data_IF_690509622817
#
_entry.id   IF_690509622817
#
_cell.length_a   1.000
_cell.length_b   1.000
_cell.length_c   1.000
_cell.angle_alpha   90.00
_cell.angle_beta   90.00
_cell.angle_gamma   90.00
#
_symmetry.space_group_name_H-M   'P 1'
#
loop_
_entity.id
_entity.type
_entity.pdbx_description
1 polymer ?
#
# COMPACT_ATOMS: atom_id res chain seq x y z
N UNK A 1 0.08 11.09 -38.89
CA UNK A 1 0.57 10.82 -37.98
C UNK A 1 -0.39 9.29 -37.32
N UNK A 2 0.03 8.24 -37.25
CA UNK A 2 -0.77 7.13 -36.87
C UNK A 2 -0.01 7.09 -35.87
N UNK A 3 -0.69 7.41 -34.62
CA UNK A 3 -0.12 6.83 -33.15
C UNK A 3 -0.22 5.83 -33.15
N UNK A 4 0.36 4.76 -33.14
CA UNK A 4 0.61 3.86 -32.59
C UNK A 4 0.37 3.32 -30.86
N UNK A 5 -1.63 2.87 -30.90
CA UNK A 5 -1.80 2.67 -29.54
C UNK A 5 -0.92 1.33 -29.13
N UNK A 6 -0.55 1.69 -28.38
CA UNK A 6 0.72 0.40 -27.55
C UNK A 6 -0.86 -0.41 -27.07
N UNK A 7 -0.17 -1.69 -27.32
CA UNK A 7 -1.21 -2.88 -26.54
C UNK A 7 -1.23 -2.79 -24.82
N UNK A 8 -2.15 -2.76 -24.19
CA UNK A 8 -2.67 -2.63 -22.90
C UNK A 8 -2.18 -4.27 -22.58
N UNK A 9 -1.01 -4.11 -21.74
CA UNK A 9 -0.28 -5.45 -20.69
C UNK A 9 -1.23 -5.61 -20.07
N UNK A 10 -1.52 -4.79 -18.86
CA UNK A 10 -2.66 -5.17 -17.75
C UNK A 10 -3.92 -4.65 -18.13
N UNK A 11 -4.80 -5.18 -16.90
CA UNK A 11 -6.25 -4.19 -16.87
C UNK A 11 -6.44 -4.68 -15.11
N UNK A 12 -7.33 -3.46 -14.80
CA UNK A 12 -7.57 -3.20 -13.52
C UNK A 12 -9.10 -3.52 -13.31
N UNK A 13 -9.60 -4.72 -12.43
CA UNK A 13 -11.29 -5.04 -12.63
C UNK A 13 -11.63 -4.57 -10.76
N UNK A 14 -12.58 -4.26 -10.62
CA UNK A 14 -12.99 -3.61 -9.47
C UNK A 14 -14.61 -4.00 -8.77
N UNK A 15 -14.76 -4.01 -7.71
CA UNK A 15 -15.96 -3.31 -7.77
C UNK A 15 -16.35 -2.89 -6.27
N UNK A 16 -17.45 -1.87 -6.06
CA UNK A 16 -17.75 -1.13 -5.06
C UNK A 16 -18.93 -1.91 -4.20
N UNK A 17 -18.53 -2.03 -2.73
CA UNK A 17 -19.52 -1.90 -2.40
C UNK A 17 -20.19 -1.04 -1.20
N UNK A 18 -21.37 -0.54 -0.72
CA UNK A 18 -22.10 0.21 0.62
C UNK A 18 -22.88 -0.49 1.23
N UNK A 19 -22.73 -0.44 2.44
CA UNK A 19 -23.45 -0.78 3.93
C UNK A 19 -23.71 0.28 4.66
N UNK A 20 -25.36 0.45 4.10
CA UNK A 20 -25.81 1.88 5.45
C UNK A 20 -26.23 1.07 6.43
N UNK A 21 -25.76 1.27 7.30
CA UNK A 21 -25.76 1.01 9.03
C UNK A 21 -26.77 1.85 9.58
N UNK A 22 -27.70 2.18 9.44
CA UNK A 22 -28.98 3.36 9.85
C UNK A 22 -29.84 2.04 10.40
N UNK A 23 -29.12 0.96 9.93
CA UNK A 23 -30.29 -0.32 10.40
C UNK A 23 -29.69 -1.01 11.84
N UNK A 24 -28.60 -0.54 12.05
CA UNK A 24 -27.66 -1.30 13.53
C UNK A 24 -28.51 -0.71 14.65
N UNK A 25 -29.36 0.43 15.04
CA UNK A 25 -29.60 0.64 15.91
C UNK A 25 -30.84 -0.09 16.86
N UNK A 26 -31.46 -1.52 16.12
CA UNK A 26 -32.82 -2.09 16.58
C UNK A 26 -32.38 -3.70 17.07
N UNK A 27 -31.35 -4.15 16.73
CA UNK A 27 -31.29 -5.48 17.49
C UNK A 27 -30.02 -5.89 18.07
N UNK A 28 -30.18 -6.40 19.43
CA UNK A 28 -29.17 -6.74 20.24
C UNK A 28 -29.35 -8.27 20.14
N UNK A 29 -27.78 -8.91 19.72
CA UNK A 29 -28.17 -10.56 19.80
C UNK A 29 -28.56 -11.04 18.35
N UNK A 30 -27.09 -11.15 17.68
CA UNK A 30 -26.88 -12.18 17.18
C UNK A 30 -25.61 -12.18 16.53
N UNK A 31 -24.58 -12.85 16.74
CA UNK A 31 -23.16 -12.78 16.57
C UNK A 31 -22.85 -12.98 15.46
N UNK A 32 -22.09 -11.86 14.57
CA UNK A 32 -20.55 -12.25 13.56
C UNK A 32 -19.74 -11.60 14.08
N UNK A 33 -18.99 -12.62 14.79
CA UNK A 33 -17.27 -13.28 14.72
C UNK A 33 -17.13 -12.47 13.64
N UNK A 34 -16.33 -11.60 13.25
CA UNK A 34 -15.19 -10.97 12.17
C UNK A 34 -15.25 -9.13 12.88
N UNK A 35 -14.08 -9.23 13.19
CA UNK A 35 -13.34 -8.08 13.20
C UNK A 35 -14.03 -6.82 13.86
N UNK A 36 -13.33 -7.19 15.20
CA UNK A 36 -13.64 -5.66 16.24
C UNK A 36 -13.30 -4.76 15.60
N UNK A 37 -14.01 -3.58 15.07
CA UNK A 37 -13.76 -2.02 15.19
C UNK A 37 -14.07 -1.96 16.87
N UNK A 38 -12.80 -1.88 17.41
CA UNK A 38 -13.30 -1.28 18.71
C UNK A 38 -13.00 0.48 18.18
N UNK A 39 -14.12 1.12 17.27
CA UNK A 39 -14.27 2.69 17.61
C UNK A 39 -15.15 2.74 18.77
N UNK A 40 -14.61 3.62 19.58
CA UNK A 40 -15.11 4.16 21.06
C UNK A 40 -16.43 5.32 20.48
N UNK A 41 -17.48 4.52 19.63
CA UNK A 41 -18.57 5.00 18.96
C UNK A 41 -19.57 5.13 19.71
N UNK A 42 -20.36 6.24 20.21
CA UNK A 42 -20.93 6.59 20.79
C UNK A 42 -22.60 6.29 20.21
N UNK A 43 -23.67 5.86 21.09
CA UNK A 43 -24.72 4.75 20.41
C UNK A 43 -25.76 5.12 20.01
N UNK A 44 -25.85 6.46 19.07
CA UNK A 44 -26.60 7.15 18.63
C UNK A 44 -26.60 7.96 17.18
N UNK A 45 -25.61 7.20 16.54
CA UNK A 45 -24.93 7.85 14.76
C UNK A 45 -25.13 6.90 13.72
N UNK A 46 -25.76 6.71 12.78
CA UNK A 46 -25.62 6.57 11.54
C UNK A 46 -24.54 5.95 10.79
N UNK A 47 -23.66 5.43 10.53
CA UNK A 47 -22.77 4.87 9.83
C UNK A 47 -22.56 4.55 8.68
N UNK A 48 -21.80 5.28 7.70
CA UNK A 48 -22.11 4.11 6.35
C UNK A 48 -20.91 3.97 5.78
N UNK A 49 -20.58 2.79 5.47
CA UNK A 49 -19.44 1.67 4.93
C UNK A 49 -19.29 1.98 3.88
N UNK A 50 -18.29 2.21 3.17
CA UNK A 50 -18.34 1.95 1.26
C UNK A 50 -16.89 1.43 1.41
N UNK A 51 -16.66 0.26 0.67
CA UNK A 51 -15.83 -0.83 0.33
C UNK A 51 -15.56 -0.63 -1.24
N UNK A 52 -14.13 -0.96 -1.22
CA UNK A 52 -13.88 -0.78 -2.81
C UNK A 52 -12.34 -2.24 -2.63
N UNK A 53 -12.92 -3.10 -4.14
CA UNK A 53 -12.04 -4.16 -3.89
C UNK A 53 -11.94 -3.77 -5.57
N UNK A 54 -10.75 -4.06 -5.78
CA UNK A 54 -9.10 -3.84 -6.98
C UNK A 54 -8.85 -5.16 -7.15
N UNK A 55 -8.67 -5.35 -8.44
CA UNK A 55 -7.68 -5.98 -8.19
C UNK A 55 -6.97 -6.03 -10.08
N UNK A 56 -5.65 -6.22 -10.56
CA UNK A 56 -4.84 -6.36 -11.42
C UNK A 56 -4.46 -7.92 -11.96
N UNK A 57 -4.70 -7.70 -13.25
CA UNK A 57 -4.88 -9.13 -13.99
C UNK A 57 -4.09 -9.06 -15.45
N UNK A 58 -3.39 -9.90 -15.92
CA UNK A 58 -2.87 -9.62 -17.55
C UNK A 58 -4.04 -9.58 -18.43
N UNK A 59 -3.94 -8.84 -19.19
CA UNK A 59 -5.01 -8.04 -20.29
C UNK A 59 -4.70 -9.28 -21.50
N UNK A 60 -3.90 -10.13 -21.78
CA UNK A 60 -3.64 -11.00 -23.03
C UNK A 60 -4.40 -12.39 -22.42
N UNK A 61 -3.92 -12.87 -20.82
CA UNK A 61 -4.66 -14.24 -20.54
C UNK A 61 -5.91 -14.04 -19.94
N UNK A 62 -6.45 -12.94 -19.73
CA UNK A 62 -7.60 -12.17 -19.23
C UNK A 62 -7.26 -13.01 -17.59
N UNK A 63 -6.73 -13.32 -16.82
CA UNK A 63 -6.28 -14.30 -15.75
C UNK A 63 -5.87 -12.61 -14.74
N UNK A 64 -6.87 -13.18 -13.52
CA UNK A 64 -6.09 -12.08 -12.75
C UNK A 64 -4.60 -12.67 -11.87
N UNK A 65 -3.72 -11.66 -11.32
CA UNK A 65 -2.66 -11.67 -10.98
C UNK A 65 -2.44 -12.22 -9.47
N UNK A 66 -2.26 -13.30 -9.16
CA UNK A 66 -2.43 -13.55 -7.65
C UNK A 66 -1.64 -12.30 -6.56
N UNK A 67 -1.94 -12.15 -5.61
CA UNK A 67 -0.89 -10.87 -4.62
C UNK A 67 -1.61 -9.44 -5.16
N UNK A 68 -1.96 -9.40 -5.86
CA UNK A 68 -2.44 -7.91 -6.76
C UNK A 68 -3.75 -7.80 -6.78
N UNK A 69 -4.18 -7.62 -5.31
CA UNK A 69 -5.27 -6.87 -5.09
C UNK A 69 -5.37 -6.64 -4.18
N UNK A 70 -6.50 -5.17 -3.83
CA UNK A 70 -6.76 -3.94 -3.13
C UNK A 70 -8.20 -4.11 -2.80
N UNK A 71 -8.34 -4.31 -1.51
CA UNK A 71 -9.59 -4.43 -0.82
C UNK A 71 -9.73 -3.20 0.47
N UNK A 72 -9.89 -2.47 0.29
CA UNK A 72 -10.35 -0.89 0.99
C UNK A 72 -11.34 -0.79 1.93
N UNK A 73 -11.92 -0.51 2.61
CA UNK A 73 -12.91 0.12 3.68
C UNK A 73 -12.63 1.75 4.03
N UNK A 74 -13.84 2.76 3.70
CA UNK A 74 -14.10 4.03 4.20
C UNK A 74 -15.55 3.92 5.09
N UNK A 75 -15.60 4.48 6.99
CA UNK A 75 -16.31 4.24 7.35
C UNK A 75 -16.68 5.81 7.13
N UNK A 76 -17.52 6.64 6.63
CA UNK A 76 -18.28 8.20 7.19
C UNK A 76 -19.17 7.86 7.99
N UNK A 77 -18.85 8.52 9.29
CA UNK A 77 -20.01 8.57 10.71
C UNK A 77 -20.33 10.14 10.32
N UNK A 78 -21.85 10.27 11.05
CA UNK A 78 -22.32 11.65 10.81
C UNK A 78 -22.22 11.85 12.33
N UNK A 79 -21.61 12.31 12.73
CA UNK A 79 -21.53 13.34 14.01
C UNK A 79 -22.30 14.77 13.60
N UNK A 80 -23.05 15.20 14.89
CA UNK A 80 -23.76 16.45 14.38
C UNK A 80 -23.15 17.34 14.38
N UNK A 81 -21.58 17.35 14.39
CA UNK A 81 -20.22 18.50 14.60
C UNK A 81 -19.61 17.95 13.37
N UNK A 82 -19.67 17.52 12.17
CA UNK A 82 -18.93 17.07 11.00
C UNK A 82 -18.96 15.48 11.24
N UNK A 83 -18.86 15.88 9.81
CA UNK A 83 -18.17 13.75 8.88
C UNK A 83 -16.70 13.67 9.93
N UNK A 84 -16.79 12.43 10.23
CA UNK A 84 -15.61 11.81 10.64
C UNK A 84 -15.58 10.71 9.66
N UNK A 85 -14.41 10.53 9.14
CA UNK A 85 -14.15 9.76 8.36
C UNK A 85 -12.97 8.78 8.47
N UNK A 86 -12.89 7.67 8.83
CA UNK A 86 -11.87 6.38 9.60
C UNK A 86 -12.25 5.40 7.90
N UNK A 87 -10.23 5.08 7.75
CA UNK A 87 -10.56 3.90 6.79
C UNK A 87 -9.75 2.74 6.94
N UNK A 88 -9.87 1.72 6.96
CA UNK A 88 -9.33 0.62 7.08
C UNK A 88 -8.43 0.11 5.61
N UNK A 89 -7.44 0.05 5.51
CA UNK A 89 -6.64 -0.91 4.25
C UNK A 89 -6.12 -2.54 4.64
N UNK A 90 -6.95 -2.83 3.38
CA UNK A 90 -7.21 -4.44 3.14
C UNK A 90 -7.77 -5.01 4.30
N UNK A 91 -7.49 -6.57 4.33
CA UNK A 91 -6.97 -7.80 5.03
C UNK A 91 -6.13 -7.74 6.53
N UNK A 92 -4.98 -5.89 6.06
CA UNK A 92 -4.23 -5.72 7.44
C UNK A 92 -4.57 -5.06 8.36
N UNK A 93 -5.94 -4.87 8.00
CA UNK A 93 -6.38 -3.78 9.81
C UNK A 93 -6.26 -2.47 10.01
N UNK A 94 -4.85 -2.03 8.89
CA UNK A 94 -4.65 -0.60 9.17
C UNK A 94 -5.50 0.47 8.90
N UNK A 95 -5.75 0.89 10.16
CA UNK A 95 -6.92 2.29 10.03
C UNK A 95 -6.04 3.59 9.74
N UNK A 96 -6.43 4.27 9.18
CA UNK A 96 -6.03 5.66 8.78
C UNK A 96 -7.15 6.48 9.02
N UNK A 97 -6.92 7.43 9.12
CA UNK A 97 -8.00 8.77 9.35
C UNK A 97 -7.84 10.30 8.32
N UNK A 98 -8.71 10.09 7.74
CA UNK A 98 -8.79 10.73 6.33
C UNK A 98 -8.94 12.58 6.63
N UNK A 99 -9.30 12.90 7.82
CA UNK A 99 -9.21 14.60 8.52
C UNK A 99 -11.04 14.69 8.46
N UNK A 100 -11.53 16.17 8.98
CA UNK A 100 -12.10 16.26 9.25
C UNK A 100 -12.66 17.15 7.74
N UNK A 101 -12.29 17.49 6.94
CA UNK A 101 -12.63 18.29 5.55
C UNK A 101 -13.35 18.12 5.25
N UNK A 102 -13.85 16.62 4.84
CA UNK A 102 -14.55 15.80 3.78
C UNK A 102 -16.06 16.51 3.90
N UNK A 103 -16.58 18.09 3.69
CA UNK A 103 -17.60 18.40 3.39
C UNK A 103 -18.30 17.73 2.02
N UNK A 104 -17.31 16.92 1.23
CA UNK A 104 -18.11 16.44 0.01
C UNK A 104 -18.59 15.25 0.44
N UNK A 105 -18.84 14.56 1.01
CA UNK A 105 -19.67 13.12 1.38
C UNK A 105 -18.85 11.96 0.94
N UNK A 106 -19.79 11.09 0.41
CA UNK A 106 -19.32 9.46 -0.54
C UNK A 106 -18.96 9.68 -1.49
N UNK A 107 -18.72 10.82 -1.79
CA UNK A 107 -17.85 11.25 -3.42
C UNK A 107 -16.68 11.55 -3.12
N UNK A 108 -16.04 11.91 -1.89
CA UNK A 108 -14.92 12.59 -1.71
C UNK A 108 -14.26 10.81 -1.19
N UNK A 109 -14.65 10.58 -0.18
CA UNK A 109 -14.52 8.81 0.15
C UNK A 109 -14.49 8.10 -0.99
N UNK A 110 -14.74 7.91 -1.90
CA UNK A 110 -14.84 7.17 -3.22
C UNK A 110 -13.55 7.61 -3.66
N UNK A 111 -13.10 8.40 -4.29
CA UNK A 111 -11.85 9.07 -4.47
C UNK A 111 -10.62 8.82 -3.66
N UNK A 112 -11.17 8.46 -2.35
CA UNK A 112 -9.94 8.64 -1.66
C UNK A 112 -9.57 6.93 -1.59
N UNK A 113 -10.66 6.33 -1.74
CA UNK A 113 -10.48 4.86 -1.88
C UNK A 113 -9.76 4.39 -2.97
N UNK A 114 -10.06 4.93 -4.50
CA UNK A 114 -9.57 4.78 -6.09
C UNK A 114 -8.17 5.01 -5.64
N UNK A 115 -7.72 6.28 -4.94
CA UNK A 115 -6.44 6.66 -4.84
C UNK A 115 -5.53 5.72 -4.18
N UNK A 116 -6.16 5.21 -3.22
CA UNK A 116 -5.46 4.12 -1.77
C UNK A 116 -5.14 3.04 -2.66
N UNK A 117 -6.52 2.35 -3.34
CA UNK A 117 -6.15 1.07 -4.51
C UNK A 117 -5.13 0.94 -5.19
N UNK A 118 -5.27 2.26 -5.94
CA UNK A 118 -3.78 2.63 -7.15
C UNK A 118 -2.69 2.34 -6.52
N UNK A 119 -2.45 3.09 -5.31
CA UNK A 119 -1.14 3.18 -4.78
C UNK A 119 -0.98 2.04 -4.26
N UNK A 120 -1.61 1.31 -3.33
CA UNK A 120 -1.53 -0.23 -3.14
C UNK A 120 -1.04 -0.92 -4.51
N UNK A 121 -2.14 -1.25 -5.20
CA UNK A 121 -1.68 -2.17 -6.39
C UNK A 121 -0.34 -1.36 -7.14
N UNK A 122 -0.29 -0.08 -7.61
CA UNK A 122 0.97 -0.23 -7.74
C UNK A 122 2.32 -0.69 -6.79
N UNK A 123 2.32 -0.04 -5.78
CA UNK A 123 3.29 -1.05 -4.78
C UNK A 123 3.55 -2.26 -4.97
N UNK A 124 2.79 -2.54 -4.86
CA UNK A 124 2.59 -4.19 -4.62
C UNK A 124 3.27 -5.27 -6.08
N UNK A 125 2.84 -4.64 -7.55
CA UNK A 125 3.35 -4.45 -8.40
C UNK A 125 4.96 -4.22 -8.84
N UNK A 126 5.27 -2.91 -8.38
CA UNK A 126 6.59 -2.51 -8.30
C UNK A 126 7.62 -3.66 -6.93
N UNK A 127 6.66 -3.99 -6.45
CA UNK A 127 7.41 -4.21 -4.69
C UNK A 127 8.21 -3.16 -3.99
N UNK A 128 7.35 -1.91 -4.19
CA UNK A 128 7.85 -0.68 -3.44
C UNK A 128 6.87 -0.62 -2.42
N UNK A 129 7.41 -0.47 -1.05
CA UNK A 129 6.59 -0.07 -0.08
C UNK A 129 5.37 1.33 -0.12
N UNK A 130 4.71 1.34 -0.53
CA UNK A 130 4.07 2.00 -0.67
C UNK A 130 2.88 2.74 0.32
N UNK A 131 3.18 1.71 1.76
CA UNK A 131 2.57 2.66 2.61
C UNK A 131 3.34 3.44 3.17
N UNK A 132 4.93 3.84 3.13
CA UNK A 132 5.71 5.18 3.10
C UNK A 132 5.27 5.90 2.30
N UNK A 133 4.13 6.02 1.03
CA UNK A 133 3.76 7.34 0.59
C UNK A 133 2.38 7.29 1.13
N UNK A 134 2.04 7.05 2.21
CA UNK A 134 0.81 7.07 3.62
C UNK A 134 1.05 7.61 4.48
N UNK A 135 0.41 8.23 5.14
CA UNK A 135 0.51 8.99 6.58
C UNK A 135 0.51 7.97 7.49
N UNK A 136 0.90 6.81 7.69
CA UNK A 136 0.66 5.49 7.99
C UNK A 136 1.71 4.91 9.37
N UNK A 137 1.57 3.99 9.54
CA UNK A 137 2.64 3.47 10.93
C UNK A 137 3.47 2.24 9.95
N UNK A 138 4.37 2.94 9.78
CA UNK A 138 5.73 2.21 8.95
C UNK A 138 5.86 1.01 9.50
N UNK A 139 5.45 1.06 10.90
CA UNK A 139 5.72 -0.42 11.54
C UNK A 139 5.29 -1.34 11.84
N UNK A 140 4.03 -1.09 11.25
CA UNK A 140 2.67 -2.03 11.26
C UNK A 140 3.27 -3.50 10.91
N UNK A 141 3.09 -4.13 11.74
CA UNK A 141 3.75 -5.75 11.75
C UNK A 141 3.63 -6.57 9.77
N UNK A 142 2.29 -6.19 9.81
CA UNK A 142 1.78 -6.79 8.91
C UNK A 142 2.20 -6.21 7.39
N UNK A 143 2.94 -4.65 7.19
CA UNK A 143 4.14 -4.22 6.39
C UNK A 143 5.08 -4.88 6.53
N UNK A 144 5.68 -4.82 7.76
CA UNK A 144 7.12 -5.47 7.94
C UNK A 144 6.82 -7.08 7.28
N UNK A 145 6.15 -7.50 7.18
CA UNK A 145 6.03 -8.92 6.98
C UNK A 145 5.90 -9.33 5.28
N UNK A 146 5.30 -8.39 4.77
CA UNK A 146 4.84 -8.52 3.18
C UNK A 146 6.29 -7.58 2.83
N UNK A 147 6.93 -6.72 3.50
CA UNK A 147 8.39 -6.26 2.64
C UNK A 147 9.60 -7.59 2.92
N UNK A 148 9.14 -8.26 4.19
CA UNK A 148 10.44 -9.57 3.87
C UNK A 148 9.39 -10.92 3.31
N UNK A 149 8.25 -10.87 3.12
CA UNK A 149 7.99 -11.66 2.22
C UNK A 149 8.57 -11.08 0.50
N UNK A 150 8.54 -10.42 -0.28
CA UNK A 150 8.96 -9.61 -0.95
C UNK A 150 10.79 -9.83 -1.01
N UNK A 151 11.12 -9.88 -0.11
CA UNK A 151 13.15 -10.15 0.11
C UNK A 151 12.88 -11.54 -0.19
N UNK A 152 12.15 -12.22 0.27
CA UNK A 152 12.43 -13.69 -0.10
C UNK A 152 12.07 -14.61 -0.85
N UNK A 153 10.88 -13.68 -1.72
CA UNK A 153 10.51 -14.14 -3.10
C UNK A 153 11.34 -13.52 -4.34
N UNK A 154 12.10 -12.71 -3.95
CA UNK A 154 12.88 -11.89 -4.71
C UNK A 154 14.05 -12.35 -5.57
N UNK A 155 15.06 -12.41 -6.02
CA UNK A 155 16.47 -12.50 -6.54
C UNK A 155 17.48 -12.02 -5.92
N UNK A 156 18.97 -12.08 -6.15
CA UNK A 156 19.31 -11.18 -5.89
C UNK A 156 19.60 -9.49 -6.56
N UNK A 157 19.66 -9.80 -7.80
CA UNK A 157 19.00 -8.69 -8.84
C UNK A 157 18.50 -8.02 -8.88
N UNK A 158 16.95 -8.70 -8.45
CA UNK A 158 16.24 -7.35 -8.21
C UNK A 158 16.38 -6.87 -7.11
N UNK A 159 16.75 -7.49 -5.81
CA UNK A 159 17.45 -6.52 -4.93
C UNK A 159 18.42 -5.62 -4.73
N UNK A 160 19.81 -6.05 -5.70
CA UNK A 160 20.16 -4.69 -6.50
C UNK A 160 20.00 -3.32 -7.17
N UNK A 161 18.67 -4.01 -7.72
CA UNK A 161 18.27 -2.68 -8.92
C UNK A 161 17.45 -1.72 -8.08
N UNK A 162 16.52 -2.32 -7.35
CA UNK A 162 15.56 -1.41 -5.92
C UNK A 162 16.57 -1.12 -5.31
N UNK A 163 17.48 -1.24 -4.70
CA UNK A 163 18.42 -0.76 -3.73
C UNK A 163 19.39 0.22 -4.45
N UNK A 164 19.85 -0.42 -5.59
CA UNK A 164 20.73 0.88 -6.58
C UNK A 164 19.71 2.10 -7.19
N UNK A 165 18.52 1.89 -7.16
CA UNK A 165 17.76 3.21 -7.39
C UNK A 165 17.29 4.19 -6.40
N UNK A 166 17.70 3.39 -5.19
CA UNK A 166 17.14 4.50 -3.99
C UNK A 166 18.71 4.85 -3.78
N UNK A 167 19.91 4.43 -3.72
CA UNK A 167 20.98 4.87 -3.32
C UNK A 167 21.64 6.02 -4.34
N UNK A 168 20.73 5.91 -5.71
CA UNK A 168 21.26 6.81 -6.80
C UNK A 168 20.07 8.19 -6.27
N UNK A 169 18.80 8.02 -5.81
CA UNK A 169 18.00 9.02 -5.56
C UNK A 169 18.50 9.59 -4.31
N UNK A 170 19.06 9.07 -3.24
CA UNK A 170 20.41 9.62 -2.24
C UNK A 170 21.88 10.11 -2.99
N UNK A 171 21.91 10.38 -3.65
CA UNK A 171 23.58 10.39 -4.04
C UNK A 171 24.27 9.79 -4.06
N UNK A 172 24.27 8.54 -3.53
CA UNK A 172 25.11 7.34 -3.41
C UNK A 172 25.85 6.86 -4.63
N UNK A 173 25.21 6.93 -5.52
CA UNK A 173 25.17 6.67 -7.25
C UNK A 173 24.58 7.83 -7.72
N UNK A 174 25.83 7.82 -9.28
CA UNK A 174 25.19 8.24 -10.40
C UNK A 174 23.43 8.14 -10.47
N UNK A 175 22.89 8.93 -11.44
CA UNK A 175 21.78 8.52 -12.05
C UNK A 175 21.25 7.44 -12.30
N UNK A 176 20.22 6.19 -12.36
CA UNK A 176 20.21 5.38 -12.87
C UNK A 176 19.83 5.11 -13.99
N UNK A 177 20.62 4.62 -14.58
CA UNK A 177 20.90 4.18 -16.12
C UNK A 177 20.72 2.98 -16.69
N UNK A 178 21.37 2.06 -16.10
CA UNK A 178 21.54 0.92 -16.05
C UNK A 178 21.20 -0.12 -14.67
N UNK A 179 20.88 -1.22 -14.71
CA UNK A 179 20.70 -2.11 -13.23
C UNK A 179 22.50 -2.49 -13.54
N UNK A 180 22.52 -2.83 -12.46
CA UNK A 180 24.12 -3.13 -11.91
C UNK A 180 23.68 -4.48 -11.21
N UNK A 181 24.70 -5.51 -11.04
CA UNK A 181 24.99 -6.47 -10.78
C UNK A 181 25.01 -6.48 -9.06
N UNK A 182 24.53 -7.72 -8.48
CA UNK A 182 25.07 -7.30 -6.75
C UNK A 182 26.18 -7.75 -6.78
N UNK A 183 26.96 -7.57 -7.83
CA UNK A 183 29.05 -7.95 -8.03
C UNK A 183 29.53 -6.94 -8.09
N UNK A 184 28.73 -5.87 -8.65
CA UNK A 184 29.15 -4.45 -9.35
C UNK A 184 29.99 -4.04 -8.29
N UNK A 185 31.53 -3.54 -8.24
CA UNK A 185 32.50 -2.61 -7.17
C UNK A 185 31.55 -1.35 -6.63
N UNK A 186 31.24 -0.48 -7.81
CA UNK A 186 30.35 0.45 -7.35
C UNK A 186 29.43 0.43 -6.62
N UNK A 187 28.37 -0.43 -6.99
CA UNK A 187 26.87 -0.65 -6.37
C UNK A 187 27.48 -1.23 -4.46
N UNK A 188 28.43 -2.03 -4.14
CA UNK A 188 29.13 -2.51 -3.36
C UNK A 188 29.38 -1.33 -2.50
N UNK A 189 30.22 -0.36 -3.06
CA UNK A 189 30.83 0.54 -2.60
C UNK A 189 30.12 1.58 -2.02
N UNK A 190 28.82 1.51 -2.90
CA UNK A 190 27.43 2.26 -2.18
C UNK A 190 26.81 1.75 -1.36
N UNK A 191 26.78 1.14 -1.01
CA UNK A 191 26.18 -0.10 -0.29
C UNK A 191 26.73 0.02 1.08
N UNK A 192 28.39 -0.05 0.81
CA UNK A 192 28.65 0.33 2.30
C UNK A 192 28.78 1.55 2.66
N UNK A 193 29.31 3.11 1.76
CA UNK A 193 28.64 3.80 2.47
C UNK A 193 27.12 4.21 3.09
N UNK A 194 26.14 3.96 2.45
CA UNK A 194 25.02 3.90 3.16
C UNK A 194 24.90 3.28 4.32
N UNK A 195 25.19 2.22 4.57
CA UNK A 195 25.57 1.36 5.65
C UNK A 195 26.07 1.95 6.79
N UNK A 196 27.80 2.72 6.23
CA UNK A 196 28.37 3.70 7.29
C UNK A 196 27.22 4.88 7.90
N UNK A 197 26.65 4.92 6.82
CA UNK A 197 26.24 6.61 7.34
C UNK A 197 24.45 5.86 8.59
N UNK A 198 24.16 4.83 8.36
CA UNK A 198 23.03 4.63 9.23
C UNK A 198 23.60 3.87 10.32
N UNK A 199 25.07 3.45 10.46
CA UNK A 199 25.62 2.77 11.94
C UNK A 199 25.75 1.27 11.57
N UNK A 200 25.16 0.83 10.30
CA UNK A 200 25.15 -0.45 10.11
C UNK A 200 26.77 -1.13 9.91
N UNK A 201 26.70 -2.87 9.96
CA UNK A 201 27.93 -3.34 9.30
C UNK A 201 27.93 -3.29 8.34
N UNK A 202 29.51 -2.63 8.09
CA UNK A 202 29.58 -2.44 6.26
C UNK A 202 30.48 -3.43 5.96
N UNK A 203 29.53 -4.01 5.40
CA UNK A 203 29.53 -5.32 4.33
C UNK A 203 29.55 -5.09 2.82
N UNK A 204 29.20 -4.14 2.58
CA UNK A 204 28.86 -3.96 1.10
C UNK A 204 28.05 -5.09 0.22
N UNK A 205 27.18 -5.81 1.09
CA UNK A 205 26.45 -6.81 0.66
C UNK A 205 24.89 -6.20 0.87
N UNK A 206 23.95 -6.55 -0.31
CA UNK A 206 22.42 -6.42 0.22
C UNK A 206 21.46 -7.40 1.19
N UNK A 207 22.19 -7.27 2.80
CA UNK A 207 21.38 -8.37 3.34
C UNK A 207 19.81 -7.30 3.42
N UNK A 208 19.20 -8.05 3.88
CA UNK A 208 17.29 -7.75 4.69
C UNK A 208 17.87 -6.52 5.00
N UNK A 209 18.23 -6.34 5.84
CA UNK A 209 18.62 -4.80 6.72
C UNK A 209 19.06 -3.85 6.01
N UNK A 210 19.82 -4.10 5.16
CA UNK A 210 19.86 -2.91 4.06
C UNK A 210 18.82 -2.96 3.02
N UNK A 211 18.28 -3.96 2.73
CA UNK A 211 17.77 -3.58 1.80
C UNK A 211 15.60 -3.27 2.70
N UNK A 212 15.59 -3.47 3.57
CA UNK A 212 14.81 -3.20 3.90
C UNK A 212 14.84 -1.48 4.77
N UNK A 213 16.45 -0.99 5.14
CA UNK A 213 16.69 0.41 5.24
C UNK A 213 16.68 1.28 4.01
N UNK A 214 16.66 0.44 3.02
CA UNK A 214 16.78 1.23 1.33
C UNK A 214 15.07 1.65 0.73
N UNK A 215 14.28 0.48 1.04
CA UNK A 215 13.39 0.52 1.04
C UNK A 215 12.20 1.28 1.82
#
# INVERSE_FOLDING_TARGET
>A
NQMQLQRPALYVSGAISFVDQNVLTARQGAGISGTRVELGYDRNRGATIIGLEMHLGDFRTRTLIPGLDSANEVIIGNSGQGLDVAGKIGSYGVQFNVGRDLTQGSGAAMRTLVELAVIELAGKWTRLPYWRCLTLDNTHPEFQRQLREWYDEGDSGTHARLVQRYLASQGYLPAFEQAMTPENPALREAVGRFQADLGMVVTGAIDYTTYERAL
#
